data_IF_884796466009
#
_entry.id   IF_884796466009
#
_cell.length_a   1.000
_cell.length_b   1.000
_cell.length_c   1.000
_cell.angle_alpha   90.00
_cell.angle_beta   90.00
_cell.angle_gamma   90.00
#
_symmetry.space_group_name_H-M   'P 1'
#
loop_
_entity.id
_entity.type
_entity.pdbx_description
1 polymer ?
#
# COMPACT_ATOMS: atom_id res chain seq x y z
N UNK A 1 11.56 24.18 -10.82
CA UNK A 1 10.15 23.19 -10.12
C UNK A 1 9.33 22.46 -10.35
N UNK A 2 9.42 21.23 -10.76
CA UNK A 2 8.38 20.38 -11.54
C UNK A 2 7.04 20.13 -10.43
N UNK A 3 6.29 20.20 -10.91
CA UNK A 3 4.62 20.87 -10.54
C UNK A 3 4.55 19.24 -9.71
N UNK A 4 4.48 19.45 -8.48
CA UNK A 4 3.59 18.54 -7.48
C UNK A 4 2.22 18.41 -7.60
N UNK A 5 1.54 17.69 -8.98
CA UNK A 5 0.54 17.50 -9.11
C UNK A 5 0.18 15.89 -8.14
N UNK A 6 0.68 16.36 -6.54
CA UNK A 6 -0.83 15.02 -5.67
C UNK A 6 -1.99 15.21 -6.36
N UNK A 7 -1.99 13.91 -7.82
CA UNK A 7 -2.85 13.30 -8.40
C UNK A 7 -3.91 12.82 -7.20
N UNK A 8 -4.88 13.50 -6.72
CA UNK A 8 -5.89 13.06 -5.83
C UNK A 8 -7.35 12.77 -6.85
N UNK A 9 -6.64 11.28 -7.02
CA UNK A 9 -7.34 10.36 -8.08
C UNK A 9 -8.01 9.76 -6.66
N UNK A 10 -9.68 9.89 -6.80
CA UNK A 10 -10.58 8.72 -5.69
C UNK A 10 -10.13 7.39 -5.93
N UNK A 11 -9.94 6.98 -7.18
CA UNK A 11 -9.51 5.35 -7.38
C UNK A 11 -8.64 5.11 -6.99
N UNK A 12 -7.29 5.86 -6.65
CA UNK A 12 -5.77 5.60 -5.70
C UNK A 12 -6.41 5.06 -4.80
N UNK A 13 -7.03 5.08 -4.10
CA UNK A 13 -7.50 5.17 -2.31
C UNK A 13 -8.51 3.65 -2.65
N UNK A 14 -8.80 3.41 -3.43
CA UNK A 14 -9.68 2.29 -4.01
C UNK A 14 -8.51 0.84 -4.38
N UNK A 15 -7.71 1.23 -5.13
CA UNK A 15 -6.55 0.45 -5.75
C UNK A 15 -5.50 0.07 -4.39
N UNK A 16 -5.58 0.91 -3.55
CA UNK A 16 -5.11 0.64 -2.62
C UNK A 16 -5.49 -0.07 -1.33
N UNK A 17 -6.88 0.09 -1.19
CA UNK A 17 -7.35 -0.58 -0.71
C UNK A 17 -7.48 -2.42 -0.89
N UNK A 18 -7.40 -1.97 -2.02
CA UNK A 18 -7.57 -3.60 -3.51
C UNK A 18 -5.90 -4.12 -3.14
N UNK A 19 -5.14 -3.39 -2.88
CA UNK A 19 -3.52 -3.85 -2.94
C UNK A 19 -3.19 -4.32 -1.06
N UNK A 20 -3.92 -3.64 -0.47
CA UNK A 20 -4.05 -4.09 0.62
C UNK A 20 -4.18 -5.02 1.02
N UNK A 21 -5.48 -5.04 0.78
CA UNK A 21 -6.41 -6.75 1.03
C UNK A 21 -5.61 -8.18 0.24
N UNK A 22 -5.23 -7.75 -1.19
CA UNK A 22 -4.07 -8.64 -1.58
C UNK A 22 -3.01 -8.97 -0.51
N UNK A 23 -2.49 -7.86 0.11
CA UNK A 23 -1.67 -8.67 0.96
C UNK A 23 -1.83 -8.84 1.87
N UNK A 24 -2.93 -8.59 2.12
CA UNK A 24 -3.60 -8.99 3.68
C UNK A 24 -3.96 -10.83 3.33
N UNK A 25 -4.50 -11.00 2.74
CA UNK A 25 -4.76 -12.37 1.84
C UNK A 25 -3.25 -13.22 1.57
N UNK A 26 -2.58 -13.21 0.95
CA UNK A 26 -1.06 -13.74 1.07
C UNK A 26 -0.76 -13.68 2.43
N UNK A 27 -0.82 -12.62 3.16
CA UNK A 27 -0.28 -12.92 4.46
C UNK A 27 -0.67 -13.86 5.62
N UNK A 28 -1.85 -14.39 5.49
CA UNK A 28 -2.77 -15.04 5.56
C UNK A 28 -2.59 -16.80 5.65
N UNK A 29 -2.29 -16.53 4.20
CA UNK A 29 -1.91 -18.43 3.73
C UNK A 29 -0.50 -19.02 4.16
N UNK A 30 0.68 -17.40 4.48
CA UNK A 30 1.74 -17.42 5.07
C UNK A 30 1.48 -18.00 6.62
N UNK A 31 0.59 -18.07 7.28
CA UNK A 31 0.61 -18.32 8.74
C UNK A 31 1.35 -18.09 9.81
N UNK A 32 2.08 -16.47 9.07
CA UNK A 32 2.72 -15.43 10.01
C UNK A 32 2.12 -14.80 11.21
N UNK A 33 0.87 -14.53 11.50
CA UNK A 33 0.16 -14.13 11.88
C UNK A 33 0.36 -12.90 11.94
N UNK A 34 0.55 -12.42 10.77
CA UNK A 34 0.82 -10.84 10.04
C UNK A 34 -0.81 -10.60 9.28
N UNK A 35 -1.18 -8.99 9.29
CA UNK A 35 -2.22 -8.52 9.11
C UNK A 35 -1.36 -7.42 8.15
N UNK A 36 -2.29 -6.67 7.10
CA UNK A 36 -2.21 -5.76 5.96
C UNK A 36 -3.19 -4.65 5.83
N UNK A 37 -3.02 -3.42 5.95
CA UNK A 37 -4.33 -2.76 6.32
C UNK A 37 -4.08 -1.34 5.59
N UNK A 38 -4.50 -0.14 4.56
CA UNK A 38 -4.24 0.75 4.40
C UNK A 38 -4.85 1.78 5.24
N UNK A 39 -4.05 2.86 5.68
CA UNK A 39 -3.98 4.07 7.18
C UNK A 39 -4.53 5.13 5.93
N UNK A 40 -5.01 6.29 6.98
CA UNK A 40 -5.57 7.85 6.69
C UNK A 40 -4.48 7.84 5.83
N UNK A 41 -3.22 8.09 5.69
CA UNK A 41 -2.13 8.51 5.01
C UNK A 41 -2.27 7.93 3.65
N UNK A 42 -2.91 6.80 3.39
CA UNK A 42 -2.66 5.98 2.15
C UNK A 42 -1.04 5.44 2.14
N UNK A 43 -0.70 4.90 3.28
CA UNK A 43 0.06 3.90 3.15
C UNK A 43 -0.25 2.45 3.70
N UNK A 44 -0.09 1.55 3.22
CA UNK A 44 -0.46 0.40 3.29
C UNK A 44 1.17 -0.79 4.68
N UNK A 45 0.22 -0.68 5.59
CA UNK A 45 1.26 -1.01 7.07
C UNK A 45 1.06 -2.63 7.27
N UNK A 46 1.88 -3.13 7.47
CA UNK A 46 1.95 -4.53 8.04
C UNK A 46 1.91 -4.77 9.35
N UNK A 47 1.12 -5.40 9.79
CA UNK A 47 1.40 -5.29 11.38
C UNK A 47 1.36 -6.90 12.16
N UNK A 48 2.04 -7.26 13.04
CA UNK A 48 2.07 -8.65 13.46
C UNK A 48 0.69 -8.18 14.58
N UNK A 49 0.83 -9.80 15.18
CA UNK A 49 -0.37 -10.09 15.78
C UNK A 49 -0.58 -9.21 17.33
N UNK A 50 0.49 -8.47 17.49
CA UNK A 50 0.34 -7.50 19.12
C UNK A 50 -0.04 -5.93 18.26
N UNK A 51 0.02 -6.02 17.01
CA UNK A 51 -0.76 -4.72 16.31
C UNK A 51 0.68 -3.78 16.01
N UNK A 52 2.04 -4.16 16.29
CA UNK A 52 3.13 -3.56 15.94
C UNK A 52 3.17 -3.72 14.46
N UNK A 53 3.89 -2.20 13.84
CA UNK A 53 3.64 -2.14 12.42
C UNK A 53 5.01 -2.53 12.42
N UNK A 54 5.50 -3.74 11.15
CA UNK A 54 6.58 -4.38 11.37
C UNK A 54 6.79 -4.28 9.72
N UNK A 55 6.06 -2.89 8.28
CA UNK A 55 6.68 -2.98 7.43
C UNK A 55 5.69 -1.24 7.61
N UNK A 56 5.95 -0.80 6.67
CA UNK A 56 5.21 0.34 5.76
C UNK A 56 5.65 0.52 4.36
N UNK A 57 4.70 0.17 3.56
CA UNK A 57 4.30 1.00 2.23
C UNK A 57 3.68 1.88 2.20
N UNK A 58 4.58 2.95 1.07
CA UNK A 58 4.00 3.89 0.80
C UNK A 58 3.09 4.04 -0.66
N UNK A 59 2.09 4.66 -0.66
CA UNK A 59 0.66 3.95 -1.33
C UNK A 59 1.30 4.97 -2.78
N UNK A 60 1.96 6.13 -3.10
CA UNK A 60 2.60 6.30 -4.37
C UNK A 60 2.91 5.78 -5.08
N UNK A 61 4.18 4.94 -4.15
CA UNK A 61 5.11 3.67 -4.64
C UNK A 61 4.65 2.61 -5.07
N UNK A 62 3.26 2.19 -4.52
CA UNK A 62 2.70 1.13 -4.91
C UNK A 62 1.85 1.11 -5.95
N UNK A 63 0.99 2.32 -5.98
CA UNK A 63 0.48 2.72 -7.25
C UNK A 63 1.21 2.99 -8.89
N UNK A 64 2.26 3.41 -8.45
CA UNK A 64 3.33 3.73 -9.40
C UNK A 64 3.69 2.03 -10.06
N UNK A 65 4.37 1.15 -9.02
CA UNK A 65 4.54 -0.26 -9.38
C UNK A 65 3.51 -0.76 -9.92
N UNK A 66 2.02 -0.83 -9.57
CA UNK A 66 1.06 -1.55 -10.26
C UNK A 66 0.08 -0.84 -11.74
N UNK A 67 0.51 0.43 -12.13
CA UNK A 67 0.21 1.21 -12.99
C UNK A 67 1.33 0.91 -13.97
N UNK A 68 2.64 0.24 -14.06
CA UNK A 68 3.86 0.17 -14.72
C UNK A 68 4.01 1.55 -15.20
N UNK A 69 4.03 2.40 -14.33
CA UNK A 69 4.27 3.89 -14.25
C UNK A 69 6.19 3.53 -13.77
N UNK A 70 7.19 3.22 -15.04
CA UNK A 70 7.91 2.99 -14.85
C UNK A 70 8.87 4.66 -14.64
N UNK A 71 9.63 4.11 -13.29
CA UNK A 71 10.08 5.60 -12.71
C UNK A 71 11.21 5.51 -13.58
N UNK A 72 11.44 6.12 -15.01
CA UNK A 72 12.44 6.77 -15.70
C UNK A 72 13.01 7.93 -14.65
N UNK A 73 14.15 8.02 -13.66
CA UNK A 73 15.31 9.07 -13.19
C UNK A 73 16.25 8.75 -14.35
#
# INVERSE_FOLDING_TARGET
MKIHNALYRPHIQQDLKQAAAFIDNSLKYSNNKLSASLNSHNQIQVRNSDGVVVKTFQGDRVAAKMYHIDEYV
#
